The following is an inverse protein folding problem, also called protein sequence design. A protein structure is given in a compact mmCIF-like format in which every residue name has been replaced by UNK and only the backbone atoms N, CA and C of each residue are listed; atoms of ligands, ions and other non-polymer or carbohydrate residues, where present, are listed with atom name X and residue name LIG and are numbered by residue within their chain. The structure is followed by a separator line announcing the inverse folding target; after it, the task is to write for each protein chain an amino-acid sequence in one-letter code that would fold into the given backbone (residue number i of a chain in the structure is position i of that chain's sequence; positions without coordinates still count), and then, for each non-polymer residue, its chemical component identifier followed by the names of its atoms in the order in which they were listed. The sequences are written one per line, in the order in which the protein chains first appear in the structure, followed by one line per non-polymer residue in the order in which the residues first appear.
data_IF_865819904040
#
_entry.id   IF_865819904040
#
_cell.length_a   1.000
_cell.length_b   1.000
_cell.length_c   1.000
_cell.angle_alpha   90.00
_cell.angle_beta   90.00
_cell.angle_gamma   90.00
#
_symmetry.space_group_name_H-M   'P 1'
#
loop_
_entity.id
_entity.type
_entity.pdbx_description
1 polymer ?
#
# COMPACT_ATOMS: atom_id res chain seq x y z
N UNK A 1 0.14 -2.43 22.40
CA UNK A 1 0.92 -4.15 21.62
C UNK A 1 1.06 -3.68 20.93
N UNK A 2 2.51 -3.97 20.92
CA UNK A 2 3.81 -2.78 20.16
C UNK A 2 4.42 -4.33 19.27
N UNK A 3 4.85 -3.76 17.91
CA UNK A 3 5.52 -4.88 16.97
C UNK A 3 6.92 -4.61 17.19
N UNK A 4 7.95 -5.53 16.77
CA UNK A 4 8.90 -5.59 16.58
C UNK A 4 9.51 -5.47 15.28
N UNK A 5 10.54 -4.39 14.85
CA UNK A 5 11.29 -4.29 13.92
C UNK A 5 12.49 -4.86 13.54
N UNK A 6 13.01 -6.01 12.76
CA UNK A 6 13.96 -6.77 12.72
C UNK A 6 14.73 -6.12 11.13
N UNK A 7 15.81 -5.50 11.40
CA UNK A 7 16.75 -5.88 9.84
C UNK A 7 17.81 -7.13 9.52
N UNK A 8 18.03 -7.18 8.59
CA UNK A 8 18.64 -8.48 8.43
C UNK A 8 19.56 -8.02 7.06
N UNK A 9 21.32 -8.36 7.54
CA UNK A 9 22.11 -8.00 6.41
C UNK A 9 22.48 -9.31 5.58
N UNK A 10 22.29 -8.70 4.53
CA UNK A 10 22.78 -10.36 3.33
C UNK A 10 24.42 -10.53 3.46
N UNK A 11 24.99 -9.62 3.74
CA UNK A 11 26.80 -9.27 4.02
C UNK A 11 26.91 -10.30 5.11
N UNK A 12 26.27 -10.40 5.90
CA UNK A 12 26.33 -10.96 7.65
C UNK A 12 24.59 -11.63 7.86
N UNK A 13 25.03 -13.10 7.37
CA UNK A 13 23.26 -13.46 7.03
C UNK A 13 23.46 -14.39 9.17
N UNK A 14 24.05 -13.72 9.48
CA UNK A 14 24.41 -14.26 11.11
C UNK A 14 23.91 -13.10 12.08
N UNK A 15 23.59 -11.99 11.18
CA UNK A 15 23.02 -10.59 12.29
C UNK A 15 22.25 -10.26 11.69
N UNK A 16 20.87 -10.51 12.86
CA UNK A 16 19.52 -10.17 12.79
C UNK A 16 19.77 -9.06 13.80
N UNK A 17 19.44 -7.76 13.53
CA UNK A 17 19.37 -6.38 14.62
C UNK A 17 17.98 -6.44 14.73
N UNK A 18 17.67 -6.09 16.18
CA UNK A 18 16.41 -5.34 16.44
C UNK A 18 16.53 -3.99 16.37
N UNK A 19 15.60 -3.26 15.59
CA UNK A 19 15.72 -1.58 15.43
C UNK A 19 15.22 -1.20 16.60
N UNK A 20 13.59 -1.72 16.55
CA UNK A 20 12.92 -0.59 17.82
C UNK A 20 11.64 -1.73 17.92
N UNK A 21 11.02 -1.18 19.27
CA UNK A 21 9.31 -2.05 19.12
C UNK A 21 8.86 -0.58 18.71
N UNK A 22 7.47 -0.65 18.13
CA UNK A 22 6.75 0.24 17.48
C UNK A 22 5.19 0.46 18.22
N UNK A 23 4.77 1.16 18.16
CA UNK A 23 3.57 1.68 18.69
C UNK A 23 2.50 0.81 17.45
N UNK A 24 2.62 0.38 16.72
CA UNK A 24 1.79 -0.10 15.54
C UNK A 24 1.98 -2.06 15.30
N UNK A 25 0.33 -2.19 14.90
CA UNK A 25 0.56 -3.23 14.16
C UNK A 25 0.51 -3.25 12.61
N UNK A 26 0.73 -4.12 11.74
CA UNK A 26 0.81 -4.63 10.64
C UNK A 26 -0.37 -5.44 10.26
N UNK A 27 -0.75 -4.88 9.61
CA UNK A 27 -2.35 -5.89 9.38
C UNK A 27 -2.61 -6.80 8.84
N UNK A 28 -1.73 -6.84 7.67
CA UNK A 28 -2.01 -8.25 6.97
C UNK A 28 -0.36 -9.21 6.55
N UNK A 29 -0.38 -10.29 6.91
CA UNK A 29 1.12 -10.72 6.96
C UNK A 29 1.59 -10.68 5.40
N UNK A 30 0.63 -10.87 4.88
CA UNK A 30 0.86 -10.11 3.03
C UNK A 30 1.22 -9.19 2.88
N UNK A 31 1.38 -8.37 3.52
CA UNK A 31 1.11 -6.55 2.90
C UNK A 31 2.62 -6.26 3.33
N UNK A 32 3.37 -6.72 2.05
CA UNK A 32 4.68 -6.65 1.74
C UNK A 32 4.93 -4.79 1.98
N UNK A 33 5.65 -4.11 2.70
CA UNK A 33 5.93 -3.39 2.53
C UNK A 33 6.69 -2.63 1.18
N UNK A 34 6.85 -1.18 1.12
CA UNK A 34 7.61 -0.95 -0.50
C UNK A 34 8.75 0.08 0.00
N UNK A 35 9.75 -0.21 -0.66
CA UNK A 35 11.25 0.51 -0.38
C UNK A 35 11.14 1.57 -1.39
N UNK A 36 11.52 3.24 -1.22
CA UNK A 36 11.10 4.33 -1.99
C UNK A 36 11.96 5.14 -1.27
N UNK A 37 12.89 5.78 -1.68
CA UNK A 37 13.92 7.26 -1.22
C UNK A 37 14.61 6.64 0.28
N UNK A 38 15.24 5.44 -0.10
CA UNK A 38 16.26 5.10 1.55
C UNK A 38 15.41 4.57 2.88
N UNK A 39 13.58 4.75 2.26
CA UNK A 39 12.70 4.37 3.17
C UNK A 39 11.71 2.98 2.84
N UNK A 40 11.53 2.02 3.99
CA UNK A 40 10.77 0.99 3.56
C UNK A 40 9.66 1.40 4.79
N UNK A 41 8.29 1.40 3.55
CA UNK A 41 7.31 2.03 4.04
C UNK A 41 5.98 1.04 3.82
N UNK A 42 5.05 0.89 4.84
CA UNK A 42 3.59 -0.05 5.31
C UNK A 42 2.56 0.50 6.09
N UNK A 43 1.34 -0.13 5.90
CA UNK A 43 0.73 0.61 6.38
C UNK A 43 0.65 -0.55 7.94
N UNK A 44 -0.09 0.38 8.74
CA UNK A 44 -0.14 -0.40 10.26
C UNK A 44 -0.99 0.16 11.07
N UNK A 45 -1.99 -0.20 12.36
CA UNK A 45 -2.43 0.69 13.18
C UNK A 45 -2.13 0.87 14.71
N UNK A 46 -2.24 2.11 14.81
CA UNK A 46 -1.80 1.67 16.49
C UNK A 46 -2.65 1.04 17.46
N UNK A 47 -3.84 0.91 17.06
CA UNK A 47 -5.20 0.04 18.09
C UNK A 47 -6.20 -0.68 16.84
N UNK A 48 -6.70 -1.91 17.31
CA UNK A 48 -7.43 -2.59 16.38
C UNK A 48 -8.64 -1.45 15.83
N UNK A 49 -9.10 -0.73 16.46
CA UNK A 49 -9.89 0.19 16.21
C UNK A 49 -9.59 1.73 15.53
N UNK A 50 -8.56 2.12 15.28
CA UNK A 50 -8.29 3.21 15.12
C UNK A 50 -7.95 3.34 13.47
N UNK A 51 -7.53 4.89 12.99
CA UNK A 51 -7.66 4.34 11.03
C UNK A 51 -6.12 3.92 11.15
N UNK A 52 -6.14 3.63 10.01
CA UNK A 52 -4.42 3.18 9.40
C UNK A 52 -3.57 4.00 9.11
N UNK A 53 -2.57 4.21 9.46
CA UNK A 53 -1.41 4.76 8.90
C UNK A 53 -0.67 4.43 8.35
N UNK A 54 -0.20 5.27 7.68
CA UNK A 54 1.33 5.10 6.48
C UNK A 54 2.55 5.34 7.58
N UNK A 55 3.06 4.44 7.34
CA UNK A 55 4.40 4.68 8.31
C UNK A 55 5.56 4.03 7.23
N UNK A 56 6.70 5.08 7.32
CA UNK A 56 8.13 4.36 7.22
C UNK A 56 9.18 4.25 8.00
N UNK A 57 10.51 3.38 7.56
CA UNK A 57 11.07 3.17 8.42
C UNK A 57 12.58 3.79 7.27
N UNK A 58 13.02 5.33 8.05
CA UNK A 58 14.31 6.07 6.94
C UNK A 58 15.89 4.54 7.68
N UNK A 59 15.75 4.02 6.61
CA UNK A 59 16.99 2.80 6.98
C UNK A 59 18.68 3.27 6.93
N UNK A 60 18.88 4.97 6.81
CA UNK A 60 19.90 5.64 7.30
C UNK A 60 19.74 6.51 8.26
N UNK A 61 18.57 6.90 8.86
CA UNK A 61 18.74 7.68 10.14
C UNK A 61 18.11 6.25 11.26
N UNK A 62 17.66 5.72 10.84
CA UNK A 62 17.05 4.05 11.23
C UNK A 62 16.15 5.01 12.54
N UNK A 63 15.23 6.19 11.99
CA UNK A 63 13.92 6.54 12.35
C UNK A 63 12.70 5.74 12.06
N UNK A 64 11.33 5.96 13.00
CA UNK A 64 10.49 5.62 12.00
C UNK A 64 9.59 6.92 12.00
N UNK A 65 8.34 7.27 10.64
CA UNK A 65 8.00 8.29 10.18
C UNK A 65 6.61 8.81 9.63
N UNK A 66 5.40 8.72 10.23
CA UNK A 66 4.29 8.90 9.55
C UNK A 66 4.18 9.58 8.50
N UNK A 67 3.79 9.34 7.33
CA UNK A 67 4.06 9.32 5.96
C UNK A 67 2.00 10.18 6.25
N UNK A 68 2.22 10.97 5.11
CA UNK A 68 0.69 11.78 4.91
C UNK A 68 -0.22 10.89 3.93
N UNK A 69 -1.35 10.63 4.58
CA UNK A 69 -2.59 10.12 3.83
C UNK A 69 -3.24 11.08 2.67
N UNK A 70 -3.56 10.37 1.91
CA UNK A 70 -4.41 10.93 0.16
C UNK A 70 -5.71 11.52 1.06
N UNK A 71 -6.40 10.60 1.52
CA UNK A 71 -7.87 11.60 2.29
C UNK A 71 -7.80 11.21 3.94
N UNK A 72 -9.23 11.90 4.52
CA UNK A 72 -9.26 10.94 5.71
C UNK A 72 -10.12 9.69 5.75
N UNK A 73 -9.16 8.61 5.65
CA UNK A 73 -9.92 7.32 5.39
C UNK A 73 -10.48 7.09 6.97
N UNK A 74 -11.59 7.42 7.22
CA UNK A 74 -12.62 6.93 8.07
C UNK A 74 -12.64 5.90 8.25
N UNK A 75 -13.14 5.24 9.88
CA UNK A 75 -13.00 3.85 9.86
C UNK A 75 -13.71 2.85 9.18
N UNK A 76 -12.92 1.78 8.33
CA UNK A 76 -13.32 1.01 7.97
C UNK A 76 -12.66 0.62 5.96
N UNK A 77 -12.12 1.32 5.57
CA UNK A 77 -11.36 1.68 4.44
C UNK A 77 -10.58 -0.01 4.85
N UNK A 78 -10.48 -0.60 3.40
CA UNK A 78 -9.18 -1.26 3.42
C UNK A 78 -8.55 -0.86 3.08
N UNK A 79 -7.03 -0.87 3.10
CA UNK A 79 -6.05 -0.18 1.97
C UNK A 79 -4.72 -1.70 1.68
N UNK A 80 -4.33 -1.34 0.37
CA UNK A 80 -2.92 -1.91 -0.42
C UNK A 80 -2.17 -0.82 -0.55
N UNK A 81 -0.35 -1.32 -0.33
CA UNK A 81 0.16 -0.33 -0.62
C UNK A 81 0.83 -0.67 -1.61
N UNK A 82 1.46 0.08 -3.21
CA UNK A 82 2.39 -0.30 -3.78
C UNK A 82 3.49 1.11 -4.84
N UNK A 83 4.12 0.58 -5.75
CA UNK A 83 4.84 1.79 -6.16
C UNK A 83 3.55 1.87 -7.57
N UNK A 84 3.97 3.25 -8.31
CA UNK A 84 3.26 3.05 -9.67
C UNK A 84 4.26 4.44 -10.08
N UNK A 85 5.37 4.58 -11.21
CA UNK A 85 5.56 4.72 -12.22
C UNK A 85 7.29 5.41 -10.96
N UNK A 86 7.66 4.65 -10.11
CA UNK A 86 8.47 4.95 -8.74
C UNK A 86 7.75 5.54 -7.97
N UNK A 87 6.33 5.92 -8.21
CA UNK A 87 6.18 7.41 -6.64
C UNK A 87 5.10 5.79 -5.99
N UNK A 88 4.68 6.16 -4.65
CA UNK A 88 4.14 5.87 -3.71
C UNK A 88 2.60 5.81 -3.89
N UNK A 89 2.08 4.23 -3.93
CA UNK A 89 0.47 4.37 -4.45
C UNK A 89 0.03 3.29 -3.20
N UNK A 90 -1.50 3.66 -3.35
CA UNK A 90 -2.31 3.04 -2.28
C UNK A 90 -3.61 3.28 -3.26
N UNK A 91 -3.74 2.16 -2.89
CA UNK A 91 -5.53 1.55 -3.69
C UNK A 91 -6.48 1.15 -2.15
N UNK A 92 -7.35 2.16 -2.33
CA UNK A 92 -8.49 2.56 -1.05
C UNK A 92 -9.19 1.50 -1.33
N UNK A 93 -9.98 0.53 -0.73
CA UNK A 93 -11.38 0.12 -0.58
C UNK A 93 -12.02 -0.05 -0.05
N UNK A 94 -13.36 1.38 0.04
CA UNK A 94 -14.44 1.56 1.04
C UNK A 94 -15.92 0.95 0.57
N UNK A 95 -16.07 0.17 1.75
CA UNK A 95 -17.08 -1.04 1.62
C UNK A 95 -18.62 -0.19 1.02
N UNK A 96 -19.15 0.95 1.35
CA UNK A 96 -20.09 1.53 0.33
C UNK A 96 -19.54 2.58 -0.64
N UNK A 97 -18.60 2.65 -1.27
CA UNK A 97 -18.26 3.83 -2.35
C UNK A 97 -17.47 3.15 -3.63
N UNK A 98 -17.29 1.94 -3.45
CA UNK A 98 -16.35 1.21 -4.25
C UNK A 98 -14.67 1.93 -4.22
N UNK A 99 -13.66 0.96 -4.66
CA UNK A 99 -12.18 1.49 -4.85
C UNK A 99 -11.64 2.86 -5.41
N UNK A 100 -10.56 3.52 -4.66
CA UNK A 100 -9.71 4.67 -5.27
C UNK A 100 -8.43 4.19 -5.26
N UNK A 101 -7.78 4.74 -6.60
CA UNK A 101 -5.97 4.47 -6.47
C UNK A 101 -5.48 6.18 -6.53
N UNK A 102 -4.60 6.02 -5.71
CA UNK A 102 -3.95 7.07 -5.27
C UNK A 102 -2.64 7.28 -5.85
N UNK A 103 -2.13 8.11 -5.73
CA UNK A 103 -0.40 8.33 -6.17
C UNK A 103 0.29 9.58 -5.34
N UNK A 104 1.08 9.68 -4.36
CA UNK A 104 1.59 10.93 -4.17
C UNK A 104 2.84 11.39 -5.12
N UNK A 105 2.14 12.19 -5.49
CA UNK A 105 2.93 13.12 -6.57
C UNK A 105 4.45 13.96 -6.23
N UNK A 106 4.55 14.06 -5.10
CA UNK A 106 5.81 14.48 -4.34
C UNK A 106 5.77 13.81 -2.94
N UNK A 107 6.81 13.48 -3.20
CA UNK A 107 6.93 12.25 -1.94
C UNK A 107 7.34 13.26 -0.43
N UNK A 108 6.47 12.61 0.62
CA UNK A 108 6.19 12.85 1.92
C UNK A 108 5.54 14.42 1.64
N UNK A 109 4.72 14.81 0.68
CA UNK A 109 4.11 16.11 0.75
C UNK A 109 2.63 15.64 0.78
N UNK A 110 1.96 16.27 1.61
CA UNK A 110 0.18 15.37 1.86
C UNK A 110 -1.01 16.10 0.80
N UNK A 111 -0.69 17.40 0.74
CA UNK A 111 -1.54 18.10 -0.73
C UNK A 111 -1.74 17.52 -2.09
N UNK A 112 0.03 16.79 -2.12
CA UNK A 112 0.56 16.23 -3.46
C UNK A 112 -0.29 14.55 -3.99
N UNK A 113 -0.38 13.99 -2.79
CA UNK A 113 -1.55 13.01 -3.60
C UNK A 113 -2.54 13.80 -4.84
N UNK A 114 -2.68 12.51 -5.40
CA UNK A 114 -3.77 12.67 -6.86
C UNK A 114 -4.39 11.23 -6.93
N UNK A 115 -5.52 11.19 -6.99
CA UNK A 115 -6.34 10.48 -7.07
C UNK A 115 -6.27 9.90 -8.96
N UNK A 116 -5.89 8.59 -9.12
CA UNK A 116 -6.00 8.61 -10.53
C UNK A 116 -6.93 7.69 -11.15
N UNK A 117 -7.68 6.62 -10.02
CA UNK A 117 -8.82 5.77 -10.90
C UNK A 117 -9.91 6.03 -9.77
N UNK A 118 -11.21 5.61 -10.17
CA UNK A 118 -12.07 5.23 -9.19
C UNK A 118 -12.81 3.91 -10.10
N UNK A 119 -12.77 2.71 -8.71
CA UNK A 119 -13.39 1.52 -9.50
C UNK A 119 -15.14 1.61 -8.69
N UNK A 120 -15.99 1.06 -9.44
CA UNK A 120 -17.42 0.57 -8.89
C UNK A 120 -17.33 -0.09 -8.04
N UNK A 121 -18.36 -0.30 -6.76
CA UNK A 121 -18.23 -0.92 -5.61
C UNK A 121 -18.37 -2.54 -6.03
N UNK A 122 -17.86 -3.44 -5.74
CA UNK A 122 -17.48 -4.69 -5.86
C UNK A 122 -16.52 -5.06 -6.83
N UNK A 123 -16.01 -4.06 -7.10
CA UNK A 123 -14.77 -4.50 -8.25
C UNK A 123 -13.73 -5.27 -7.70
N UNK A 124 -13.22 -4.97 -6.65
CA UNK A 124 -11.90 -5.65 -5.69
C UNK A 124 -13.12 -6.96 -5.04
N UNK A 125 -13.07 -8.28 -5.77
CA UNK A 125 -13.68 -9.17 -5.24
C UNK A 125 -13.13 -9.74 -3.80
N UNK A 126 -11.61 -9.34 -3.52
CA UNK A 126 -10.96 -10.12 -2.78
C UNK A 126 -9.94 -8.94 -1.82
N UNK A 127 -10.67 -7.67 -2.00
CA UNK A 127 -10.07 -6.75 -0.63
C UNK A 127 -10.03 -7.21 0.49
N UNK A 128 -8.90 -7.32 1.23
CA UNK A 128 -7.90 -6.15 1.37
C UNK A 128 -6.95 -7.25 0.77
N UNK A 129 -6.67 -8.12 0.00
CA UNK A 129 -5.37 -8.70 -0.50
C UNK A 129 -4.83 -8.54 -1.98
N UNK A 130 -5.94 -7.54 -2.82
CA UNK A 130 -5.80 -6.85 -3.96
C UNK A 130 -4.62 -5.87 -4.50
N UNK A 131 -3.71 -5.93 -4.81
CA UNK A 131 -2.59 -4.87 -5.38
C UNK A 131 -3.00 -4.23 -6.65
N UNK A 132 -2.23 -3.10 -6.85
CA UNK A 132 -2.15 -2.81 -8.17
C UNK A 132 -0.56 -3.08 -8.17
N UNK A 133 0.12 -3.52 -9.67
CA UNK A 133 1.36 -3.75 -10.23
C UNK A 133 1.51 -2.89 -10.93
N UNK A 134 1.08 -2.10 -11.97
CA UNK A 134 1.17 -1.03 -12.69
C UNK A 134 0.30 -0.45 -13.70
N UNK A 135 0.46 0.26 -14.93
CA UNK A 135 -0.42 0.70 -15.65
C UNK A 135 0.37 0.07 -17.33
N UNK A 136 -0.34 -0.76 -17.72
CA UNK A 136 -0.05 -1.02 -19.21
C UNK A 136 -0.02 0.14 -20.06
N UNK A 137 0.62 -0.42 -21.20
CA UNK A 137 0.93 1.04 -22.11
C UNK A 137 -0.01 1.76 -22.61
N UNK A 138 -1.53 1.08 -23.04
CA UNK A 138 -2.83 1.32 -23.19
C UNK A 138 -3.47 2.10 -21.69
N UNK A 139 -3.21 2.24 -20.79
CA UNK A 139 -3.57 2.87 -19.79
C UNK A 139 -4.62 1.96 -18.62
N UNK A 140 -4.59 0.86 -19.18
CA UNK A 140 -5.02 0.09 -18.45
C UNK A 140 -4.80 -0.61 -16.96
N UNK A 141 -5.20 -0.91 -15.69
CA UNK A 141 -4.38 -1.69 -14.48
C UNK A 141 -3.94 -2.98 -14.43
N UNK A 142 -3.05 -3.36 -14.40
CA UNK A 142 -2.48 -4.81 -13.96
C UNK A 142 -2.47 -4.89 -12.34
N UNK A 143 -3.72 -5.35 -11.72
CA UNK A 143 -3.85 -5.91 -10.12
C UNK A 143 -3.41 -7.32 -10.09
N UNK A 144 -3.17 -7.48 -8.74
CA UNK A 144 -2.82 -9.01 -8.46
C UNK A 144 -4.26 -8.90 -7.23
N UNK A 145 -4.78 -9.66 -7.52
CA UNK A 145 -6.08 -10.19 -6.82
C UNK A 145 -6.63 -11.50 -6.85
N UNK A 146 -6.22 -11.75 -5.09
CA UNK A 146 -6.27 -13.84 -4.91
C UNK A 146 -4.81 -14.45 -5.35
N UNK A 147 -5.03 -15.24 -6.46
CA UNK A 147 -4.53 -16.07 -7.27
C UNK A 147 -3.96 -15.50 -8.58
N UNK A 148 -4.92 -15.07 -9.59
CA UNK A 148 -4.82 -14.84 -10.51
C UNK A 148 -4.65 -12.94 -10.71
N UNK A 149 -3.97 -12.33 -11.48
CA UNK A 149 -3.25 -10.98 -12.27
C UNK A 149 -4.83 -10.97 -13.07
N UNK A 150 -5.33 -9.62 -12.95
CA UNK A 150 -6.31 -9.17 -13.35
C UNK A 150 -6.29 -7.91 -14.36
N UNK A 151 -6.16 -7.78 -15.35
CA UNK A 151 -6.31 -6.42 -15.78
C UNK A 151 -7.72 -5.46 -16.04
N UNK A 152 -7.41 -4.32 -15.73
CA UNK A 152 -8.65 -3.25 -15.46
C UNK A 152 -8.57 -2.24 -16.28
N UNK A 153 -9.71 -2.39 -17.52
CA UNK A 153 -9.73 -0.81 -18.27
C UNK A 153 -10.49 0.36 -17.19
N UNK A 154 -10.12 1.61 -16.66
CA UNK A 154 -10.74 2.69 -16.41
C UNK A 154 -11.50 3.60 -16.99
N UNK A 155 -11.48 3.24 -18.18
CA UNK A 155 -11.92 4.25 -19.25
C UNK A 155 -13.76 2.90 -19.57
N UNK A 156 -13.20 2.06 -19.85
CA UNK A 156 -14.76 1.49 -19.73
C UNK A 156 -15.05 0.51 -18.79
N UNK A 157 -14.59 0.34 -17.23
CA UNK A 157 -14.86 -0.37 -16.64
C UNK A 157 -14.92 -1.88 -17.20
N UNK A 158 -14.54 -2.19 -17.91
CA UNK A 158 -14.11 -3.65 -18.51
C UNK A 158 -12.41 -4.28 -17.54
N UNK A 159 -13.42 -5.85 -17.45
CA UNK A 159 -12.21 -6.80 -16.54
C UNK A 159 -11.76 -8.01 -17.27
N UNK A 160 -10.30 -8.33 -17.57
CA UNK A 160 -10.15 -9.68 -17.68
C UNK A 160 -9.56 -10.29 -16.82
N UNK A 161 -9.37 -11.37 -16.75
CA UNK A 161 -8.64 -12.38 -15.59
C UNK A 161 -7.43 -12.89 -16.78
N UNK A 162 -6.32 -12.70 -16.49
CA UNK A 162 -5.30 -13.10 -17.01
C UNK A 162 -5.15 -14.76 -16.39
N UNK A 163 -5.21 -15.85 -17.40
CA UNK A 163 -5.33 -16.74 -17.09
C UNK A 163 -3.50 -17.18 -17.97
N UNK A 164 -3.19 -17.80 -17.19
CA UNK A 164 -1.28 -18.90 -17.33
C UNK A 164 -1.97 -20.47 -17.95
#
# INVERSE_FOLDING_TARGET
MDSEVYVYSLKDTLSCLKIANIPYRCLYASDLGVYLNGCLHWIAKRKQFAPVDIIAFDNTEKEFREMPQPVNLGEGANMTFGLLGGKLSILCDFFQKGSELWVMGKYGVADSWIKLVSMVRGFLPRAPTSRVLCFSENGKLLLKDGKDPILYDPKTAKVWIIKY
#
